data_IF_783458202925
#
_entry.id   IF_783458202925
#
_cell.length_a   1.000
_cell.length_b   1.000
_cell.length_c   1.000
_cell.angle_alpha   90.00
_cell.angle_beta   90.00
_cell.angle_gamma   90.00
#
_symmetry.space_group_name_H-M   'P 1'
#
loop_
_entity.id
_entity.type
_entity.pdbx_description
1 polymer ?
#
# COMPACT_ATOMS: atom_id res chain seq x y z
N UNK A 1 -5.03 20.10 26.95
CA UNK A 1 -5.37 19.29 25.59
C UNK A 1 -6.13 20.23 24.22
N UNK A 2 -7.12 21.70 24.63
CA UNK A 2 -7.78 22.64 24.55
C UNK A 2 -6.94 23.46 23.37
N UNK A 3 -5.36 23.75 23.69
CA UNK A 3 -4.39 24.67 22.48
C UNK A 3 -4.02 23.96 21.24
N UNK A 4 -3.93 22.45 21.40
CA UNK A 4 -3.94 21.70 20.58
C UNK A 4 -4.49 21.81 19.41
N UNK A 5 -5.79 21.35 19.74
CA UNK A 5 -6.87 21.41 19.03
C UNK A 5 -7.12 22.79 18.10
N UNK A 6 -7.32 23.83 18.73
CA UNK A 6 -7.14 24.81 18.18
C UNK A 6 -6.67 25.20 16.92
N UNK A 7 -5.18 25.20 17.01
CA UNK A 7 -4.15 25.24 16.28
C UNK A 7 -4.43 24.58 14.76
N UNK A 8 -4.64 23.36 15.06
CA UNK A 8 -5.77 22.19 14.13
C UNK A 8 -6.75 23.02 13.28
N UNK A 9 -7.64 23.53 14.32
CA UNK A 9 -8.93 24.05 13.78
C UNK A 9 -8.22 25.22 12.47
N UNK A 10 -7.34 25.97 12.89
CA UNK A 10 -6.92 27.40 11.97
C UNK A 10 -6.22 26.64 10.77
N UNK A 11 -5.93 25.68 11.14
CA UNK A 11 -5.56 24.85 9.74
C UNK A 11 -6.00 24.31 8.73
N UNK A 12 -6.87 23.69 8.95
CA UNK A 12 -8.14 23.28 8.14
C UNK A 12 -8.88 24.09 7.94
N UNK A 13 -9.51 25.21 8.92
CA UNK A 13 -10.06 26.75 7.96
C UNK A 13 -8.68 27.30 6.92
N UNK A 14 -7.78 27.29 7.05
CA UNK A 14 -6.85 27.42 5.81
C UNK A 14 -6.91 26.64 4.71
N UNK A 15 -6.81 25.48 4.89
CA UNK A 15 -6.70 23.85 3.76
C UNK A 15 -8.14 24.48 3.01
N UNK A 16 -9.48 24.60 3.86
CA UNK A 16 -10.44 24.42 3.27
C UNK A 16 -10.60 26.37 2.63
N UNK A 17 -10.32 26.97 2.65
CA UNK A 17 -10.59 28.28 1.72
C UNK A 17 -9.29 28.56 1.06
N UNK A 18 -8.42 27.38 0.72
CA UNK A 18 -7.72 27.24 -0.22
C UNK A 18 -5.85 27.47 0.28
N UNK A 19 -6.24 27.89 1.06
CA UNK A 19 -4.69 28.67 1.54
C UNK A 19 -4.01 27.26 1.60
N UNK A 20 -3.35 26.63 0.77
CA UNK A 20 -2.62 25.66 0.42
C UNK A 20 -1.00 25.84 0.98
N UNK A 21 -1.04 25.03 2.07
CA UNK A 21 0.59 25.30 2.85
C UNK A 21 0.92 24.05 3.45
N UNK A 22 2.09 23.58 3.09
CA UNK A 22 2.65 21.86 3.23
C UNK A 22 2.67 21.88 4.65
N UNK A 23 3.20 22.67 5.79
CA UNK A 23 3.17 22.39 7.20
C UNK A 23 2.15 22.57 8.06
N UNK A 24 0.68 22.97 7.16
CA UNK A 24 -0.60 22.92 7.60
C UNK A 24 -0.81 21.08 7.92
N UNK A 25 -0.66 20.65 6.37
CA UNK A 25 -0.48 19.50 5.97
C UNK A 25 0.24 18.35 7.10
N UNK A 26 1.19 18.69 7.59
CA UNK A 26 2.57 17.93 8.48
C UNK A 26 1.91 18.62 9.63
N UNK A 27 1.34 19.33 10.41
CA UNK A 27 0.73 19.53 10.86
C UNK A 27 -0.80 18.47 11.75
N UNK A 28 -1.50 18.60 10.46
CA UNK A 28 -2.28 17.61 10.81
C UNK A 28 -2.30 16.35 10.74
N UNK A 29 -1.37 16.03 9.83
CA UNK A 29 -1.14 14.98 9.95
C UNK A 29 -0.48 13.99 11.52
N UNK A 30 0.78 14.84 11.63
CA UNK A 30 1.59 14.99 13.07
C UNK A 30 0.02 14.60 14.12
N UNK A 31 -0.34 15.14 14.13
CA UNK A 31 -1.54 15.98 15.57
C UNK A 31 -2.35 14.64 15.37
N UNK A 32 -2.95 14.30 13.93
CA UNK A 32 -4.15 13.65 14.09
C UNK A 32 -4.03 11.69 13.97
N UNK A 33 -2.48 11.92 13.73
CA UNK A 33 -2.23 10.45 13.48
C UNK A 33 -2.25 9.47 14.34
N UNK A 34 -2.34 9.33 16.15
CA UNK A 34 -2.74 8.52 16.76
C UNK A 34 -4.07 8.93 17.25
N UNK A 35 -4.90 9.66 16.80
CA UNK A 35 -6.05 9.86 16.79
C UNK A 35 -6.91 9.25 15.38
N UNK A 36 -6.31 8.62 14.33
CA UNK A 36 -7.12 8.13 13.25
C UNK A 36 -7.46 7.04 12.88
N UNK A 37 -8.03 6.26 14.03
CA UNK A 37 -8.48 5.02 14.28
C UNK A 37 -7.88 3.91 13.21
N UNK A 38 -8.90 3.59 12.67
CA UNK A 38 -8.97 2.43 11.33
C UNK A 38 -8.65 3.31 10.00
N UNK A 39 -7.78 3.97 10.02
CA UNK A 39 -7.73 5.01 8.63
C UNK A 39 -6.01 4.73 8.47
N UNK A 40 -5.67 3.37 7.37
CA UNK A 40 -4.16 2.75 7.62
C UNK A 40 -3.53 3.61 6.33
N UNK A 41 -4.39 4.58 6.01
CA UNK A 41 -3.49 5.21 4.82
C UNK A 41 -3.45 6.54 5.03
N UNK A 42 -4.31 7.29 6.06
CA UNK A 42 -3.66 8.40 6.72
C UNK A 42 -2.67 8.23 7.86
N UNK A 43 -3.21 6.75 8.26
CA UNK A 43 -1.68 7.04 9.43
C UNK A 43 -0.22 6.84 8.57
N UNK A 44 -0.33 6.01 7.39
CA UNK A 44 0.79 5.57 6.60
C UNK A 44 1.60 6.98 6.12
N UNK A 45 0.99 7.62 5.79
CA UNK A 45 0.90 9.31 4.90
C UNK A 45 1.68 10.16 6.19
N UNK A 46 0.93 10.46 7.59
CA UNK A 46 1.54 10.75 8.71
C UNK A 46 3.12 10.24 9.35
N UNK A 47 3.26 8.56 9.28
CA UNK A 47 4.52 8.22 9.58
C UNK A 47 5.22 8.68 8.65
N UNK A 48 5.01 8.96 7.54
CA UNK A 48 6.06 9.31 6.79
C UNK A 48 6.49 10.59 6.99
N UNK A 49 5.40 11.61 7.07
CA UNK A 49 5.56 12.54 7.73
C UNK A 49 6.79 12.71 9.09
N UNK A 50 6.12 11.87 9.73
CA UNK A 50 7.20 11.57 11.13
C UNK A 50 8.51 11.65 10.68
N UNK A 51 8.49 10.07 9.98
CA UNK A 51 10.17 9.81 9.97
C UNK A 51 10.39 8.81 8.26
N UNK A 52 10.67 10.47 7.56
CA UNK A 52 10.96 10.42 6.00
C UNK A 52 12.19 9.46 5.69
N UNK A 53 13.21 9.11 6.05
CA UNK A 53 14.44 8.50 6.00
C UNK A 53 14.22 6.97 5.72
N UNK A 54 13.30 6.15 5.84
CA UNK A 54 12.99 5.09 6.25
C UNK A 54 11.97 4.84 6.89
N UNK A 55 11.53 3.11 6.61
CA UNK A 55 10.53 2.60 6.49
C UNK A 55 10.75 0.83 7.02
N UNK A 56 10.36 0.93 8.18
CA UNK A 56 10.71 -0.43 8.65
C UNK A 56 9.14 -1.63 8.98
N UNK A 57 7.98 -0.18 8.92
CA UNK A 57 6.97 -1.00 8.68
C UNK A 57 5.79 -0.10 8.27
N UNK A 58 4.23 -0.18 8.18
CA UNK A 58 3.32 0.28 7.73
C UNK A 58 2.73 -0.68 6.45
N UNK A 59 1.70 -0.11 6.33
CA UNK A 59 0.77 -0.79 4.50
C UNK A 59 2.10 -0.86 3.67
N UNK A 60 2.08 0.07 3.48
CA UNK A 60 3.14 0.90 2.44
C UNK A 60 4.84 -0.51 2.13
N UNK A 61 4.66 -0.99 3.50
CA UNK A 61 5.96 -1.42 3.13
C UNK A 61 5.13 -2.65 3.68
N UNK A 62 4.35 -3.11 4.27
CA UNK A 62 4.02 -4.35 3.96
C UNK A 62 3.87 -4.95 2.66
N UNK A 63 2.59 -4.35 1.88
CA UNK A 63 2.43 -4.70 0.71
C UNK A 63 3.56 -4.52 -0.37
N UNK A 64 4.54 -3.90 -0.36
CA UNK A 64 6.25 -4.01 -1.38
C UNK A 64 6.68 -5.24 -0.69
N UNK A 65 6.55 -5.74 0.68
CA UNK A 65 7.03 -6.67 1.24
C UNK A 65 6.70 -8.67 -0.11
N UNK A 66 4.80 -7.85 0.46
CA UNK A 66 4.16 -9.17 -0.21
C UNK A 66 4.43 -9.26 -1.52
N UNK A 67 4.60 -8.22 -2.49
CA UNK A 67 5.08 -7.72 -3.68
C UNK A 67 5.87 -8.63 -4.10
N UNK A 68 7.42 -8.09 -3.47
CA UNK A 68 8.34 -8.64 -3.69
C UNK A 68 8.32 -10.32 -3.73
N UNK A 69 8.15 -11.27 -2.19
CA UNK A 69 7.63 -12.47 -2.13
C UNK A 69 6.97 -12.63 -3.10
N UNK A 70 5.67 -12.32 -4.25
CA UNK A 70 4.85 -13.02 -5.03
C UNK A 70 5.76 -12.78 -6.31
N UNK A 71 6.46 -11.73 -6.48
CA UNK A 71 7.33 -11.83 -7.75
C UNK A 71 9.05 -12.25 -7.59
N UNK A 72 9.50 -12.83 -6.69
CA UNK A 72 10.68 -13.59 -6.35
C UNK A 72 10.36 -14.92 -6.51
N UNK A 73 9.40 -15.44 -5.90
CA UNK A 73 8.96 -16.71 -6.43
C UNK A 73 8.54 -17.19 -7.46
N UNK A 74 7.61 -16.17 -8.08
CA UNK A 74 7.13 -16.43 -9.25
C UNK A 74 8.11 -16.32 -10.64
N UNK A 75 9.00 -15.58 -10.21
CA UNK A 75 10.71 -15.59 -11.44
C UNK A 75 11.78 -16.62 -11.00
N UNK A 76 11.24 -17.44 -10.40
CA UNK A 76 12.26 -18.48 -10.15
C UNK A 76 11.72 -19.32 -11.70
N UNK A 77 10.23 -19.38 -11.44
CA UNK A 77 10.30 -20.36 -13.05
C UNK A 77 10.89 -19.89 -14.60
N UNK A 78 10.84 -18.43 -14.36
CA UNK A 78 11.64 -17.64 -15.55
C UNK A 78 13.37 -17.60 -16.01
N UNK A 79 13.50 -18.22 -14.48
CA UNK A 79 14.82 -18.94 -14.24
C UNK A 79 15.34 -20.05 -14.72
N UNK A 80 14.51 -21.05 -14.58
CA UNK A 80 14.37 -22.28 -14.96
C UNK A 80 15.21 -22.98 -13.62
N UNK A 81 14.67 -22.69 -12.06
CA UNK A 81 14.61 -22.83 -10.91
C UNK A 81 13.08 -23.28 -10.25
N UNK A 82 13.38 -24.10 -9.54
CA UNK A 82 12.17 -24.79 -8.82
C UNK A 82 11.94 -24.37 -7.77
N UNK A 83 10.57 -23.54 -7.60
CA UNK A 83 10.48 -23.36 -6.11
C UNK A 83 10.39 -24.47 -5.15
N UNK A 84 10.72 -24.15 -4.19
CA UNK A 84 11.00 -24.83 -2.86
C UNK A 84 9.63 -24.46 -1.84
N UNK A 85 9.17 -25.81 -1.32
CA UNK A 85 7.81 -25.99 -0.47
C UNK A 85 8.09 -24.47 0.16
N UNK A 86 8.91 -24.09 0.85
CA UNK A 86 8.84 -22.97 1.77
C UNK A 86 8.53 -21.38 1.11
N UNK A 87 9.00 -21.52 -0.15
CA UNK A 87 8.34 -20.50 -1.12
C UNK A 87 7.28 -20.25 -1.75
N UNK A 88 7.17 -21.85 -2.30
CA UNK A 88 5.46 -21.47 -2.64
C UNK A 88 4.38 -21.29 -1.16
N UNK A 89 4.65 -22.09 0.38
CA UNK A 89 4.10 -21.28 0.91
C UNK A 89 4.03 -19.33 1.29
N UNK A 90 5.46 -19.35 1.08
CA UNK A 90 5.45 -17.99 1.39
C UNK A 90 4.74 -17.08 0.29
N UNK A 91 4.91 -17.78 -0.71
CA UNK A 91 3.80 -16.50 -2.00
C UNK A 91 2.54 -16.61 -2.04
N UNK A 92 2.20 -17.84 -1.36
CA UNK A 92 0.73 -18.19 -1.33
C UNK A 92 0.35 -17.27 -0.61
N UNK A 93 0.57 -16.77 1.08
CA UNK A 93 0.52 -16.28 2.23
C UNK A 93 0.60 -14.64 1.36
N UNK A 94 1.60 -13.78 1.33
CA UNK A 94 1.21 -12.93 0.97
C UNK A 94 0.55 -12.69 -0.80
N UNK A 95 0.48 -13.58 -1.64
CA UNK A 95 -0.82 -13.34 -2.72
C UNK A 95 -2.28 -13.67 -2.29
N UNK A 96 -2.40 -14.34 -0.86
CA UNK A 96 -3.64 -14.03 -0.21
C UNK A 96 -3.93 -12.70 0.51
N UNK A 97 -2.83 -12.20 0.89
CA UNK A 97 -3.12 -10.52 1.28
C UNK A 97 -2.84 -9.21 0.16
N UNK A 98 -2.69 -9.95 -0.90
CA UNK A 98 -2.44 -9.31 -2.23
C UNK A 98 -3.60 -9.06 -3.22
N UNK A 99 -4.25 -10.62 -2.94
CA UNK A 99 -5.19 -10.49 -4.16
C UNK A 99 -6.83 -9.88 -4.04
N UNK A 100 -7.55 -9.59 -4.61
CA UNK A 100 -8.71 -9.11 -4.47
C UNK A 100 -9.61 -9.67 -4.02
N UNK A 101 -10.66 -10.09 -3.86
CA UNK A 101 -11.73 -10.84 -3.34
C UNK A 101 -12.36 -11.50 -4.86
N UNK A 102 -12.53 -10.97 -6.04
CA UNK A 102 -13.08 -11.36 -7.28
C UNK A 102 -11.73 -12.18 -7.85
N UNK A 103 -10.43 -12.11 -7.69
CA UNK A 103 -9.44 -12.28 -7.97
C UNK A 103 -9.69 -14.17 -7.39
N UNK A 104 -9.56 -13.97 -5.71
CA UNK A 104 -9.94 -15.13 -5.11
C UNK A 104 -11.38 -16.07 -5.50
N UNK A 105 -12.11 -15.20 -6.12
CA UNK A 105 -13.44 -16.25 -6.54
C UNK A 105 -13.29 -16.96 -7.70
N UNK A 106 -12.62 -16.34 -9.01
CA UNK A 106 -12.36 -16.42 -10.11
C UNK A 106 -11.13 -17.64 -10.20
N UNK A 107 -9.83 -17.65 -9.45
CA UNK A 107 -9.12 -18.34 -8.97
C UNK A 107 -8.91 -19.70 -8.19
N UNK A 108 -9.81 -19.47 -6.90
CA UNK A 108 -10.21 -20.47 -5.85
C UNK A 108 -11.72 -20.79 -6.14
N UNK A 109 -12.47 -20.06 -6.46
CA UNK A 109 -13.89 -20.79 -6.09
C UNK A 109 -14.65 -20.52 -5.47
N UNK A 110 -13.93 -19.74 -4.48
CA UNK A 110 -14.41 -19.51 -2.92
C UNK A 110 -14.08 -18.15 -2.64
N UNK A 111 -14.86 -17.41 -1.13
CA UNK A 111 -14.71 -16.35 -0.68
C UNK A 111 -13.38 -16.27 0.16
N UNK A 112 -12.77 -14.84 0.26
CA UNK A 112 -11.22 -14.93 1.08
C UNK A 112 -11.12 -15.97 2.48
N UNK A 113 -12.31 -15.93 3.32
CA UNK A 113 -12.39 -16.79 4.58
C UNK A 113 -12.11 -17.91 4.41
N UNK A 114 -12.84 -18.56 3.38
CA UNK A 114 -12.72 -20.24 3.06
C UNK A 114 -11.44 -20.22 2.46
N UNK A 115 -10.84 -18.97 1.63
CA UNK A 115 -9.14 -19.59 0.99
C UNK A 115 -8.22 -19.38 2.14
N UNK A 116 -8.96 -18.77 3.13
CA UNK A 116 -7.80 -18.69 4.41
C UNK A 116 -7.58 -20.07 4.94
N UNK A 117 -8.71 -20.07 5.33
CA UNK A 117 -8.80 -22.00 6.46
C UNK A 117 -8.47 -22.71 5.25
N UNK A 118 -8.35 -22.92 4.08
CA UNK A 118 -7.85 -23.23 3.12
C UNK A 118 -6.13 -23.57 3.33
N UNK A 119 -5.56 -22.31 3.12
CA UNK A 119 -4.18 -22.28 2.96
C UNK A 119 -4.06 -22.61 4.41
N UNK A 120 -4.53 -22.07 5.60
CA UNK A 120 -4.09 -22.52 7.36
C UNK A 120 -3.75 -24.08 6.99
N UNK A 121 -5.18 -25.10 6.67
CA UNK A 121 -4.48 -26.37 6.36
C UNK A 121 -3.50 -26.85 5.47
N UNK A 122 -3.48 -26.24 4.32
CA UNK A 122 -2.32 -26.88 3.68
C UNK A 122 -1.07 -26.50 4.49
N UNK A 123 -0.89 -25.45 4.95
CA UNK A 123 0.17 -25.09 5.97
C UNK A 123 0.54 -26.27 6.62
N UNK A 124 -0.33 -26.48 8.05
CA UNK A 124 0.04 -27.16 8.56
C UNK A 124 0.20 -28.79 7.95
N UNK A 125 -0.89 -29.73 7.24
CA UNK A 125 -1.25 -30.88 6.45
C UNK A 125 0.51 -31.12 6.32
N UNK A 126 1.28 -30.37 5.12
CA UNK A 126 2.44 -30.19 4.45
C UNK A 126 3.49 -30.59 5.56
N UNK A 127 3.16 -29.39 6.52
CA UNK A 127 4.50 -29.78 8.21
C UNK A 127 4.33 -31.24 8.28
N UNK A 128 3.11 -31.61 8.22
CA UNK A 128 3.14 -33.54 8.85
C UNK A 128 2.74 -34.52 7.68
N UNK A 129 3.30 -34.22 6.41
CA UNK A 129 3.45 -34.96 4.96
C UNK A 129 2.13 -35.68 4.74
N UNK A 130 1.09 -35.08 5.49
CA UNK A 130 -0.10 -35.27 5.14
C UNK A 130 -0.69 -34.95 3.79
N UNK A 131 -1.67 -35.94 2.93
CA UNK A 131 -2.34 -35.57 1.88
C UNK A 131 -3.39 -34.53 1.61
N UNK A 132 -3.01 -33.47 0.88
CA UNK A 132 -4.09 -32.55 0.43
C UNK A 132 -5.07 -33.00 -0.25
N UNK A 133 -6.13 -32.26 -0.47
CA UNK A 133 -7.79 -32.78 -0.59
C UNK A 133 -7.48 -31.72 -2.07
N UNK A 134 -7.80 -31.92 -3.29
CA UNK A 134 -8.26 -31.84 -4.43
C UNK A 134 -8.42 -29.44 -4.28
N UNK A 135 -9.38 -29.71 -3.69
CA UNK A 135 -9.25 -27.93 -3.24
C UNK A 135 -8.84 -27.09 -2.66
N UNK A 136 -7.56 -28.06 -1.48
CA UNK A 136 -6.17 -27.16 -1.22
C UNK A 136 -5.00 -27.44 -1.64
N UNK A 137 -5.19 -27.96 -2.94
CA UNK A 137 -4.22 -28.04 -4.16
C UNK A 137 -4.07 -26.99 -4.89
N UNK A 138 -5.40 -26.94 -5.15
CA UNK A 138 -5.64 -26.03 -6.19
C UNK A 138 -5.55 -24.60 -5.53
N UNK A 139 -5.90 -24.03 -4.91
CA UNK A 139 -5.81 -23.08 -3.46
C UNK A 139 -4.27 -22.50 -3.07
N UNK A 140 -3.46 -23.60 -3.48
CA UNK A 140 -1.90 -23.28 -3.40
C UNK A 140 -1.35 -23.28 -4.78
N UNK A 141 -1.97 -23.82 -5.77
CA UNK A 141 -1.30 -23.85 -6.91
C UNK A 141 -1.78 -22.12 -7.69
N UNK A 142 -2.95 -21.67 -7.28
CA UNK A 142 -3.22 -20.62 -7.85
C UNK A 142 -2.56 -19.27 -6.57
N UNK A 143 -2.14 -19.31 -5.34
CA UNK A 143 -2.13 -17.93 -4.44
C UNK A 143 -0.04 -18.47 -4.53
N UNK A 144 0.47 -19.91 -4.90
CA UNK A 144 1.54 -20.03 -4.72
C UNK A 144 2.45 -19.55 -5.78
N UNK A 145 1.79 -20.34 -7.23
CA UNK A 145 2.94 -19.83 -8.45
C UNK A 145 2.06 -18.63 -9.34
N UNK A 146 1.29 -17.64 -8.93
CA UNK A 146 1.19 -16.68 -9.31
C UNK A 146 1.64 -15.05 -9.16
N UNK A 147 2.15 -13.91 -10.11
CA UNK A 147 2.78 -12.94 -9.47
C UNK A 147 1.19 -12.14 -9.47
N UNK A 148 1.08 -11.61 -8.28
CA UNK A 148 -0.37 -10.68 -7.52
C UNK A 148 0.60 -9.52 -7.32
N UNK A 149 -0.43 -8.55 -7.92
CA UNK A 149 0.37 -7.21 -6.86
C UNK A 149 -0.85 -6.19 -6.67
N UNK A 150 -0.95 -5.10 -6.15
CA UNK A 150 -1.66 -4.41 -5.89
C UNK A 150 -1.22 -3.04 -5.11
N UNK A 151 -2.09 -1.59 -5.58
CA UNK A 151 -1.54 -0.95 -4.45
C UNK A 151 -1.68 -0.75 -3.30
N UNK A 152 -1.06 -0.18 -2.35
CA UNK A 152 -1.16 -0.46 -0.83
C UNK A 152 -2.37 0.85 -0.46
N UNK A 153 -2.73 1.37 -0.90
CA UNK A 153 -3.67 2.27 -0.48
C UNK A 153 -4.02 3.17 -2.36
N UNK A 154 -5.11 3.92 -2.18
CA UNK A 154 -5.35 4.88 -3.41
C UNK A 154 -5.57 6.48 -3.12
N UNK A 155 -5.81 7.14 -4.27
CA UNK A 155 -5.79 9.17 -3.98
C UNK A 155 -7.23 8.94 -3.41
N UNK A 156 -8.62 8.02 -3.72
CA UNK A 156 -9.75 8.30 -3.12
C UNK A 156 -9.75 8.11 -1.78
N UNK A 157 -8.88 6.64 -1.26
CA UNK A 157 -9.03 6.16 -0.37
C UNK A 157 -8.31 7.33 0.72
N UNK A 158 -6.97 7.17 0.67
CA UNK A 158 -5.99 8.23 0.88
C UNK A 158 -7.23 9.60 1.55
N UNK A 159 -8.01 10.31 0.65
CA UNK A 159 -8.96 11.32 0.90
C UNK A 159 -9.98 11.49 1.94
N UNK A 160 -11.03 9.96 1.75
CA UNK A 160 -11.65 9.84 2.58
C UNK A 160 -11.36 9.37 3.96
N UNK A 161 -10.68 9.08 3.59
CA UNK A 161 -10.10 8.54 5.21
C UNK A 161 -9.08 10.22 5.84
N UNK A 162 -8.84 10.70 5.24
CA UNK A 162 -8.33 12.16 5.81
C UNK A 162 -9.83 13.14 6.26
N UNK A 163 -10.65 13.01 5.15
CA UNK A 163 -12.03 13.70 5.41
C UNK A 163 -12.36 13.10 6.83
N UNK A 164 -12.29 11.91 6.91
CA UNK A 164 -13.06 11.19 8.08
C UNK A 164 -12.60 11.14 9.06
N UNK A 165 -11.15 11.13 9.38
CA UNK A 165 -10.07 11.44 10.77
C UNK A 165 -10.77 13.12 10.99
N UNK A 166 -10.66 14.56 10.13
CA UNK A 166 -11.01 15.21 10.55
C UNK A 166 -12.09 15.25 11.10
N UNK A 167 -13.33 14.89 10.81
CA UNK A 167 -14.72 14.55 10.61
C UNK A 167 -14.71 14.04 12.21
N UNK A 168 -14.48 12.63 12.22
CA UNK A 168 -14.26 12.11 13.39
C UNK A 168 -13.80 12.70 14.88
N UNK A 169 -12.56 13.78 14.63
CA UNK A 169 -11.91 14.57 15.73
C UNK A 169 -12.24 15.47 15.75
N UNK A 170 -13.97 16.15 15.09
CA UNK A 170 -14.39 17.72 15.31
C UNK A 170 -14.01 18.75 14.82
N UNK A 171 -12.77 18.21 13.53
CA UNK A 171 -11.58 19.32 12.70
C UNK A 171 -12.78 19.92 11.77
N UNK A 172 -13.73 19.24 11.23
CA UNK A 172 -14.64 19.76 10.07
C UNK A 172 -16.23 19.55 10.43
N UNK A 173 -17.02 20.16 9.60
CA UNK A 173 -18.49 19.45 9.70
C UNK A 173 -19.07 18.93 8.27
N UNK A 174 -20.36 18.11 7.95
CA UNK A 174 -20.26 17.50 6.26
C UNK A 174 -20.43 19.16 5.62
N UNK A 175 -21.16 20.31 5.89
CA UNK A 175 -21.18 21.43 4.92
C UNK A 175 -19.76 21.96 4.55
N UNK A 176 -18.35 21.05 5.52
CA UNK A 176 -17.23 21.41 4.91
C UNK A 176 -17.09 20.64 3.77
N UNK A 177 -17.56 19.58 3.13
CA UNK A 177 -17.01 18.27 2.58
C UNK A 177 -16.80 19.48 0.82
N UNK A 178 -17.48 20.10 0.26
CA UNK A 178 -17.26 20.27 -0.84
C UNK A 178 -16.02 21.28 -1.14
N UNK A 179 -15.66 21.99 0.31
CA UNK A 179 -14.57 22.97 0.61
C UNK A 179 -13.54 21.95 0.57
N UNK A 180 -13.54 21.01 1.25
CA UNK A 180 -12.10 20.02 1.63
C UNK A 180 -11.93 18.88 0.19
N UNK A 181 -13.09 18.78 -0.70
CA UNK A 181 -13.11 18.30 -2.22
C UNK A 181 -11.85 19.39 -3.01
N UNK A 182 -12.10 20.52 -2.87
CA UNK A 182 -11.22 21.64 -3.89
C UNK A 182 -9.94 21.12 -2.99
N UNK A 183 -9.37 20.75 -1.89
CA UNK A 183 -8.23 20.32 -1.63
C UNK A 183 -7.53 19.48 -1.67
N UNK A 184 -8.33 18.38 -2.70
CA UNK A 184 -7.76 16.95 -2.30
C UNK A 184 -6.61 16.47 -3.55
N UNK A 185 -6.35 17.35 -4.03
CA UNK A 185 -5.25 17.35 -5.26
C UNK A 185 -3.83 17.56 -4.80
N UNK A 186 -3.98 19.19 -3.75
CA UNK A 186 -2.90 19.34 -2.55
C UNK A 186 -2.42 18.30 -1.72
N UNK A 187 -3.57 17.84 -1.19
CA UNK A 187 -3.44 17.09 -0.02
C UNK A 187 -2.99 15.05 -1.13
N UNK A 188 -3.13 14.86 -1.90
CA UNK A 188 -2.73 13.56 -2.65
C UNK A 188 -0.84 14.18 -3.14
N UNK A 189 -0.73 15.20 -3.68
CA UNK A 189 0.70 15.86 -4.11
C UNK A 189 1.58 15.64 -2.68
N UNK A 190 0.76 16.10 -1.74
CA UNK A 190 1.59 16.03 -0.95
C UNK A 190 2.36 14.72 0.17
N UNK A 191 1.15 13.80 -0.22
CA UNK A 191 1.74 12.28 0.27
C UNK A 191 2.97 12.02 -0.63
N UNK A 192 2.51 12.28 -2.14
CA UNK A 192 3.78 11.58 -3.06
C UNK A 192 4.81 12.40 -2.41
N UNK A 193 4.73 13.58 -2.30
CA UNK A 193 6.45 14.32 -2.09
C UNK A 193 6.85 13.84 -0.57
N UNK A 194 6.06 13.38 0.19
CA UNK A 194 6.70 13.07 1.44
C UNK A 194 7.14 11.80 1.43
N UNK A 195 6.62 10.45 0.48
CA UNK A 195 6.97 9.39 0.47
C UNK A 195 7.86 9.16 -0.63
N UNK A 196 8.31 10.23 -1.76
CA UNK A 196 9.10 10.12 -2.75
C UNK A 196 10.59 10.27 -1.88
N UNK A 197 11.64 9.54 -2.45
CA UNK A 197 12.60 9.28 -1.53
C UNK A 197 13.35 8.84 -0.79
N UNK A 198 11.81 8.48 -0.07
CA UNK A 198 12.32 7.62 0.50
C UNK A 198 12.65 5.89 0.88
N UNK A 199 12.93 5.47 1.83
CA UNK A 199 13.30 3.69 1.58
C UNK A 199 12.35 3.09 2.68
N UNK A 200 12.22 1.54 2.01
CA UNK A 200 11.37 0.69 2.79
C UNK A 200 12.34 -0.40 3.11
N UNK A 201 12.56 -1.35 4.24
CA UNK A 201 12.91 -1.94 4.32
C UNK A 201 12.46 -3.32 4.50
N UNK A 202 12.76 -4.02 3.35
CA UNK A 202 12.37 -5.34 2.75
C UNK A 202 13.03 -6.80 3.97
N UNK A 203 12.43 -7.89 3.55
CA UNK A 203 12.28 -9.26 4.27
C UNK A 203 14.57 -9.42 3.64
N UNK A 204 15.13 -10.13 4.88
CA UNK A 204 16.91 -10.15 5.12
C UNK A 204 17.14 -8.71 4.87
N UNK A 205 16.65 -7.87 5.33
CA UNK A 205 17.43 -6.54 5.27
C UNK A 205 17.18 -5.56 4.07
N UNK A 206 16.83 -6.20 2.75
CA UNK A 206 16.72 -5.32 1.53
C UNK A 206 16.56 -3.66 1.54
N UNK A 207 16.71 -3.12 0.84
CA UNK A 207 16.33 -1.55 0.83
C UNK A 207 15.66 -1.40 -0.31
N UNK A 208 14.52 -1.12 -0.47
CA UNK A 208 13.95 -0.41 -1.89
C UNK A 208 13.39 1.08 -1.53
N UNK A 209 13.58 1.91 -2.85
CA UNK A 209 13.36 3.08 -2.91
C UNK A 209 12.20 3.40 -3.29
N UNK A 210 11.64 4.63 -2.48
CA UNK A 210 10.17 5.02 -3.14
C UNK A 210 10.26 5.88 -4.50
N UNK A 211 9.72 6.03 -5.44
CA UNK A 211 9.68 7.20 -6.37
C UNK A 211 8.55 7.55 -6.88
N UNK A 212 8.13 8.89 -6.92
CA UNK A 212 7.32 9.82 -7.70
C UNK A 212 7.45 9.28 -9.11
N UNK A 213 6.06 9.57 -9.96
CA UNK A 213 6.19 9.26 -11.29
C UNK A 213 4.68 9.09 -12.18
N UNK A 214 4.79 8.68 -13.41
CA UNK A 214 3.28 8.85 -13.47
C UNK A 214 3.44 7.98 -14.98
N UNK A 215 4.64 6.84 -14.95
CA UNK A 215 4.91 5.91 -15.78
C UNK A 215 4.20 4.68 -16.00
N UNK A 216 2.46 5.21 -15.84
CA UNK A 216 1.37 3.68 -15.78
C UNK A 216 0.38 4.06 -17.20
N UNK A 217 -0.21 3.31 -17.17
CA UNK A 217 -1.34 3.48 -18.36
C UNK A 217 -2.17 4.67 -18.39
N UNK A 218 -2.36 5.09 -17.85
CA UNK A 218 -3.44 5.80 -17.61
C UNK A 218 -2.38 7.52 -17.09
N UNK A 219 -1.35 7.36 -17.58
CA UNK A 219 -0.27 8.50 -16.72
C UNK A 219 -0.52 9.44 -15.42
N UNK A 220 -1.50 8.43 -14.41
CA UNK A 220 -1.46 8.84 -13.28
C UNK A 220 -0.30 9.10 -12.51
N UNK A 221 -0.54 10.10 -11.51
CA UNK A 221 0.79 10.34 -10.51
C UNK A 221 0.67 8.98 -9.65
N UNK A 222 1.81 8.66 -9.25
CA UNK A 222 1.99 7.50 -8.50
C UNK A 222 3.58 7.19 -7.60
N UNK A 223 3.51 6.58 -6.53
CA UNK A 223 4.80 6.31 -5.81
C UNK A 223 4.71 4.57 -6.12
N UNK A 224 6.31 4.84 -6.89
CA UNK A 224 6.53 3.45 -7.11
C UNK A 224 7.49 2.79 -6.25
N UNK A 225 7.65 1.69 -5.75
CA UNK A 225 8.85 0.88 -5.33
C UNK A 225 9.76 0.21 -6.61
N UNK A 226 11.42 0.53 -6.06
CA UNK A 226 12.04 -0.03 -7.12
C UNK A 226 12.55 -1.28 -6.75
N UNK A 227 12.41 -2.76 -6.89
CA UNK A 227 12.64 -4.02 -6.66
C UNK A 227 14.26 -4.20 -7.48
N UNK A 228 14.51 -4.64 -6.64
CA UNK A 228 15.95 -5.13 -7.40
C UNK A 228 16.03 -6.35 -6.62
N UNK A 229 16.18 -7.19 -7.89
CA UNK A 229 16.27 -8.55 -7.60
C UNK A 229 17.85 -9.16 -7.94
N UNK A 230 18.36 -10.12 -7.77
CA UNK A 230 19.72 -10.82 -7.79
C UNK A 230 19.12 -12.14 -8.72
N UNK A 231 20.39 -12.65 -9.43
CA UNK A 231 20.07 -13.90 -10.02
C UNK A 231 19.19 -13.68 -11.38
N UNK A 232 18.90 -12.34 -12.24
CA UNK A 232 18.77 -11.62 -13.86
C UNK A 232 20.55 -11.28 -14.10
N UNK A 233 20.86 -11.77 -15.24
CA UNK A 233 21.80 -10.93 -16.01
C UNK A 233 22.35 -9.19 -16.11
N UNK A 234 20.97 -8.75 -16.15
CA UNK A 234 20.67 -7.44 -15.96
C UNK A 234 19.58 -7.09 -14.70
N UNK A 235 19.65 -6.31 -13.71
CA UNK A 235 18.51 -6.09 -13.09
C UNK A 235 17.43 -5.86 -13.29
N UNK A 236 16.32 -6.77 -13.03
CA UNK A 236 15.04 -6.71 -13.61
C UNK A 236 14.60 -5.37 -12.79
N UNK A 237 13.82 -4.36 -13.79
CA UNK A 237 12.99 -3.37 -13.23
C UNK A 237 11.95 -3.37 -13.47
N UNK A 238 10.70 -3.44 -12.29
CA UNK A 238 9.49 -3.78 -12.11
C UNK A 238 9.00 -2.37 -11.53
N UNK A 239 8.72 -1.31 -12.09
CA UNK A 239 8.30 -0.43 -11.04
C UNK A 239 6.84 -0.64 -10.91
N UNK A 240 6.96 -1.17 -9.48
CA UNK A 240 5.07 -0.96 -8.82
C UNK A 240 4.79 -0.31 -8.06
N UNK A 241 3.64 0.42 -8.36
CA UNK A 241 2.83 1.32 -7.83
C UNK A 241 2.47 0.59 -6.53
N UNK A 242 2.79 1.81 -5.39
CA UNK A 242 2.61 1.30 -4.05
C UNK A 242 1.58 2.26 -3.74
N UNK A 243 1.31 3.42 -3.94
CA UNK A 243 0.07 4.54 -3.77
C UNK A 243 -0.10 5.12 -5.52
N UNK A 244 -1.36 5.16 -5.96
CA UNK A 244 -1.88 4.80 -6.43
C UNK A 244 -3.18 6.34 -6.38
N UNK A 245 -2.93 7.41 -7.69
CA UNK A 245 -3.32 8.86 -7.35
C UNK A 245 -4.62 9.03 -8.66
N UNK A 246 -5.77 9.54 -8.96
CA UNK A 246 -6.18 10.11 -10.13
C UNK A 246 -5.69 11.69 -10.51
N UNK A 247 -4.64 12.09 -10.21
CA UNK A 247 -3.85 13.37 -10.71
C UNK A 247 -3.16 13.39 -12.18
N UNK A 248 -3.45 13.96 -12.99
CA UNK A 248 -2.48 13.65 -14.39
C UNK A 248 -0.80 15.09 -14.13
N UNK A 249 0.23 14.57 -14.49
CA UNK A 249 1.24 15.39 -14.30
C UNK A 249 0.76 17.48 -15.31
N UNK A 250 0.43 16.54 -16.00
CA UNK A 250 -0.18 18.49 -17.40
C UNK A 250 -0.96 19.16 -16.21
N UNK A 251 -1.10 19.41 -14.93
CA UNK A 251 -1.51 20.07 -14.20
C UNK A 251 -0.73 20.32 -13.05
N UNK A 252 0.91 19.51 -12.74
CA UNK A 252 1.05 19.36 -11.13
C UNK A 252 2.34 18.97 -11.66
N UNK A 253 2.84 18.86 -12.42
CA UNK A 253 4.45 18.84 -12.87
C UNK A 253 5.00 20.25 -13.86
N UNK A 254 5.72 20.80 -13.53
CA UNK A 254 6.21 22.49 -13.41
C UNK A 254 7.88 22.11 -13.60
#
# INVERSE_FOLDING_TARGET
MFMLDDDLSLRVRRLLSGQHRIDDLDRLYLGQRQRSGNRPAFREVGDFVAHRDGRDKGLLTQTARDVFVSFDVWSLGLRGLEPSRDDIVRAAEANLRLASDEQLRAGCGVGRQTVRKRLTAVIEKTGRGERLKASEIQTLQYLGNHFIWKPAFTGDQLFEEFAAVLRANGLIEDADAAALEGAKAFILLHALAVMHGSAIVLDRGGRARLFAGYANKDRWLEVKVELTMPGFDKPVWAPIAMFYTDLQPEGHCH
#
